data_IF_927809723330
#
_entry.id   IF_927809723330
#
_cell.length_a   1.000
_cell.length_b   1.000
_cell.length_c   1.000
_cell.angle_alpha   90.00
_cell.angle_beta   90.00
_cell.angle_gamma   90.00
#
_symmetry.space_group_name_H-M   'P 1'
#
loop_
_entity.id
_entity.type
_entity.pdbx_description
1 polymer ?
#
# COMPACT_ATOMS: atom_id res chain seq x y z
N UNK A 1 9.59 7.73 17.65
CA UNK A 1 8.92 7.74 16.46
C UNK A 1 7.68 8.59 16.36
N UNK A 2 7.51 9.36 15.61
CA UNK A 2 5.72 9.65 15.74
C UNK A 2 4.55 8.97 14.88
N UNK A 3 4.05 8.51 15.56
CA UNK A 3 2.89 7.35 14.71
C UNK A 3 2.61 8.04 13.60
N UNK A 4 1.84 9.26 14.02
CA UNK A 4 1.55 10.13 12.47
C UNK A 4 2.42 10.53 11.55
N UNK A 5 3.34 10.44 11.64
CA UNK A 5 4.38 10.14 10.45
C UNK A 5 4.16 9.00 9.77
N UNK A 6 4.43 7.79 10.69
CA UNK A 6 3.95 6.34 9.89
C UNK A 6 2.94 6.40 9.14
N UNK A 7 1.54 6.88 9.76
CA UNK A 7 0.36 6.74 9.17
C UNK A 7 0.56 7.64 7.96
N UNK A 8 0.64 8.92 7.28
CA UNK A 8 1.37 9.71 6.59
C UNK A 8 2.16 8.91 5.35
N UNK A 9 3.11 8.37 5.80
CA UNK A 9 4.27 7.72 4.71
C UNK A 9 3.32 6.87 4.01
N UNK A 10 2.54 5.39 5.07
CA UNK A 10 1.61 4.60 4.75
C UNK A 10 0.83 5.03 3.44
N UNK A 11 -0.15 5.98 3.78
CA UNK A 11 -0.75 6.67 2.83
C UNK A 11 -0.39 6.92 1.42
N UNK A 12 0.93 7.83 1.62
CA UNK A 12 1.67 8.52 0.52
C UNK A 12 2.45 7.64 0.09
N UNK A 13 2.43 6.19 0.25
CA UNK A 13 2.82 4.67 -0.15
C UNK A 13 1.87 3.95 -1.02
N UNK A 14 0.36 4.32 -0.71
CA UNK A 14 -0.40 3.18 -1.30
C UNK A 14 -0.74 4.22 -2.07
N UNK A 15 -1.04 5.73 -2.27
CA UNK A 15 -1.27 6.55 -3.41
C UNK A 15 -0.09 6.91 -4.56
N UNK A 16 0.91 6.30 -4.16
CA UNK A 16 2.04 6.26 -5.34
C UNK A 16 1.84 5.20 -5.80
N UNK A 17 1.28 3.50 -5.42
CA UNK A 17 1.10 2.46 -5.87
C UNK A 17 -0.04 2.92 -6.60
N UNK A 18 -1.43 3.16 -6.70
CA UNK A 18 -2.45 3.09 -7.16
C UNK A 18 -1.77 4.58 -8.73
N UNK A 19 -0.79 5.17 -8.33
CA UNK A 19 -0.33 6.20 -9.49
C UNK A 19 0.50 5.34 -10.29
N UNK A 20 1.16 4.56 -9.92
CA UNK A 20 1.80 4.20 -10.57
C UNK A 20 1.20 2.57 -11.70
N UNK A 21 -0.02 2.07 -10.64
CA UNK A 21 -1.29 1.48 -11.71
C UNK A 21 -1.67 2.14 -12.75
N UNK A 22 -2.19 3.39 -12.33
CA UNK A 22 -2.69 4.63 -13.01
C UNK A 22 -1.90 4.90 -14.50
N UNK A 23 -0.52 4.99 -14.28
CA UNK A 23 0.23 5.50 -14.90
C UNK A 23 0.43 4.38 -16.42
N UNK A 24 1.03 3.11 -15.76
CA UNK A 24 0.89 2.00 -16.84
C UNK A 24 -0.77 2.18 -17.50
N UNK A 25 -2.06 2.05 -16.94
CA UNK A 25 -3.11 2.02 -17.90
C UNK A 25 -3.56 2.56 -18.72
N UNK A 26 -3.10 3.84 -18.03
CA UNK A 26 -3.17 5.58 -18.70
C UNK A 26 -1.83 5.76 -19.96
N UNK A 27 -1.31 4.88 -20.14
CA UNK A 27 0.55 4.81 -20.71
C UNK A 27 1.18 6.19 -20.65
N UNK A 28 0.88 6.88 -19.62
CA UNK A 28 1.61 8.42 -18.77
C UNK A 28 3.10 7.82 -18.86
N UNK A 29 3.34 6.72 -18.29
CA UNK A 29 5.00 6.03 -18.80
C UNK A 29 5.25 4.98 -19.37
N UNK A 30 6.03 5.16 -20.18
CA UNK A 30 6.42 4.11 -21.31
C UNK A 30 7.39 3.03 -20.19
N UNK A 31 6.65 2.13 -19.56
CA UNK A 31 7.84 1.17 -18.66
C UNK A 31 8.19 0.09 -19.69
N UNK A 32 8.82 -0.29 -19.82
CA UNK A 32 9.94 -1.13 -20.61
C UNK A 32 8.97 -2.41 -20.42
N UNK A 33 8.58 -2.94 -19.67
CA UNK A 33 7.26 -3.93 -19.23
C UNK A 33 6.29 -3.76 -18.40
N UNK A 34 4.98 -4.47 -18.77
CA UNK A 34 3.94 -4.05 -17.89
C UNK A 34 4.56 -4.52 -16.20
N UNK A 35 5.39 -5.85 -15.88
CA UNK A 35 5.53 -6.51 -14.83
C UNK A 35 6.09 -5.49 -13.81
N UNK A 36 7.07 -4.51 -14.27
CA UNK A 36 7.79 -4.15 -13.61
C UNK A 36 7.12 -2.97 -13.19
N UNK A 37 5.93 -2.34 -13.72
CA UNK A 37 5.16 -1.21 -13.23
C UNK A 37 4.38 -1.92 -12.11
N UNK A 38 3.71 -3.25 -11.98
CA UNK A 38 3.18 -4.15 -11.53
C UNK A 38 4.40 -4.39 -9.52
N UNK A 39 5.35 -4.84 -10.13
CA UNK A 39 6.40 -5.04 -9.29
C UNK A 39 6.75 -3.84 -8.59
N UNK A 40 6.57 -2.90 -9.03
CA UNK A 40 6.69 -1.39 -8.35
C UNK A 40 5.22 -0.96 -7.13
N UNK A 41 4.55 -1.34 -8.07
CA UNK A 41 3.09 -1.05 -6.86
C UNK A 41 2.75 -2.00 -6.21
N UNK A 42 3.58 -3.26 -5.84
CA UNK A 42 3.32 -4.47 -5.09
C UNK A 42 4.32 -3.90 -4.22
N UNK A 43 5.67 -3.79 -4.80
CA UNK A 43 6.28 -3.14 -3.31
C UNK A 43 6.26 -1.91 -2.53
N UNK A 44 5.40 -1.00 -3.25
CA UNK A 44 5.03 0.19 -2.74
C UNK A 44 3.87 0.03 -1.32
N UNK A 45 3.24 -1.01 -1.75
CA UNK A 45 2.13 -1.88 -0.71
C UNK A 45 2.30 -2.42 0.09
N UNK A 46 3.36 -3.55 -0.52
CA UNK A 46 4.16 -3.74 1.07
C UNK A 46 5.08 -3.29 1.87
N UNK A 47 5.26 -1.95 1.27
CA UNK A 47 5.99 -1.19 2.34
C UNK A 47 5.43 -0.40 3.13
N UNK A 48 3.72 -0.22 2.60
CA UNK A 48 2.81 0.10 3.23
C UNK A 48 2.03 -0.37 4.44
N UNK A 49 2.47 -1.51 3.84
CA UNK A 49 1.78 -2.80 5.29
C UNK A 49 2.91 -2.54 6.21
N UNK A 50 4.17 -3.04 6.14
CA UNK A 50 4.96 -3.25 6.59
C UNK A 50 4.58 -2.01 7.85
N UNK A 51 4.61 -0.64 7.25
CA UNK A 51 4.68 0.28 8.51
C UNK A 51 2.98 0.23 9.14
N UNK A 52 2.06 -0.10 8.73
CA UNK A 52 0.73 -0.37 9.17
C UNK A 52 0.83 -1.06 10.31
N UNK A 53 1.03 -2.30 9.66
CA UNK A 53 1.46 -3.64 10.70
C UNK A 53 2.71 -3.44 12.34
N UNK A 54 3.44 -2.00 11.75
CA UNK A 54 4.31 -1.98 13.22
C UNK A 54 3.50 -0.55 13.78
N UNK A 55 3.01 0.17 13.23
CA UNK A 55 1.73 0.88 14.32
C UNK A 55 0.78 0.02 14.90
N UNK A 56 0.39 -1.00 14.29
CA UNK A 56 -0.50 -1.90 14.78
C UNK A 56 -0.03 -2.60 16.28
N UNK A 57 1.59 -3.22 16.19
CA UNK A 57 2.33 -3.34 16.98
C UNK A 57 3.01 -2.56 18.38
N UNK A 58 3.05 -1.72 18.04
CA UNK A 58 3.83 -0.80 19.24
C UNK A 58 2.35 -0.72 19.97
N UNK A 59 3.10 -0.86 21.30
CA UNK A 59 1.68 -0.99 22.72
C UNK A 59 2.00 0.42 22.86
N UNK A 60 1.29 0.80 23.98
CA UNK A 60 0.98 2.75 24.32
C UNK A 60 0.41 3.40 23.56
N UNK A 61 -0.04 2.96 22.13
CA UNK A 61 -0.80 3.74 21.04
C UNK A 61 -2.23 3.84 21.24
N UNK A 62 -2.56 5.17 21.51
CA UNK A 62 -4.08 5.00 21.37
C UNK A 62 -5.08 4.43 20.35
N UNK A 63 -6.08 3.52 21.11
CA UNK A 63 -7.11 2.86 20.71
C UNK A 63 -7.53 3.06 18.84
N UNK A 64 -8.08 4.43 18.57
CA UNK A 64 -8.37 5.08 17.15
C UNK A 64 -7.20 4.65 16.62
N UNK A 65 -5.80 4.84 16.74
CA UNK A 65 -5.05 4.98 15.73
C UNK A 65 -4.56 3.42 15.58
N UNK A 66 -4.92 2.59 16.38
CA UNK A 66 -4.60 1.15 15.97
C UNK A 66 -5.68 0.96 14.79
N UNK A 67 -7.11 1.40 15.16
CA UNK A 67 -8.41 1.01 14.40
C UNK A 67 -8.06 1.08 13.22
N UNK A 68 -7.46 2.50 12.90
CA UNK A 68 -7.24 3.07 11.25
C UNK A 68 -6.34 2.24 10.86
N UNK A 69 -5.21 2.31 11.44
CA UNK A 69 -3.93 1.41 10.30
C UNK A 69 -4.19 -0.07 10.28
N UNK A 70 -5.21 -0.78 11.15
CA UNK A 70 -5.77 -2.07 11.06
C UNK A 70 -6.78 -1.75 9.76
N UNK A 71 -7.67 -0.97 9.71
CA UNK A 71 -8.68 -1.09 8.49
C UNK A 71 -7.86 -0.57 7.40
N UNK A 72 -7.11 0.10 7.33
CA UNK A 72 -5.81 0.27 6.04
C UNK A 72 -5.16 -0.97 5.48
N UNK A 73 -4.79 -1.58 6.61
CA UNK A 73 -4.41 -2.85 6.45
C UNK A 73 -5.38 -4.27 5.93
N UNK A 74 -6.20 -3.91 6.01
CA UNK A 74 -7.40 -4.84 5.68
C UNK A 74 -7.59 -4.25 4.11
N UNK A 75 -8.07 -2.93 3.61
CA UNK A 75 -8.39 -2.74 2.48
C UNK A 75 -6.88 -2.77 1.80
N UNK A 76 -5.81 -2.73 2.13
CA UNK A 76 -4.58 -2.89 1.05
C UNK A 76 -4.26 -4.65 0.76
N UNK A 77 -4.96 -5.18 1.99
CA UNK A 77 -4.53 -6.64 1.45
C UNK A 77 -5.75 -7.02 0.43
N UNK A 78 -6.99 -6.50 1.09
CA UNK A 78 -8.00 -6.66 -0.03
C UNK A 78 -7.81 -6.27 -1.65
N UNK A 79 -7.14 -5.23 -1.44
CA UNK A 79 -7.09 -4.57 -2.97
C UNK A 79 -6.01 -5.38 -4.04
N UNK A 80 -4.85 -6.08 -2.98
CA UNK A 80 -3.83 -6.30 -3.36
C UNK A 80 -4.28 -7.66 -3.73
N UNK A 81 -5.18 -8.68 -3.16
CA UNK A 81 -5.61 -9.95 -3.23
C UNK A 81 -6.74 -9.90 -4.72
N UNK A 82 -7.52 -8.78 -4.76
CA UNK A 82 -8.39 -8.31 -5.74
C UNK A 82 -7.59 -8.30 -6.97
N UNK A 83 -6.99 -7.32 -6.79
CA UNK A 83 -6.10 -6.88 -8.39
C UNK A 83 -4.72 -8.08 -8.57
N UNK A 84 -4.36 -8.42 -7.85
CA UNK A 84 -3.05 -9.86 -8.06
C UNK A 84 -3.81 -11.19 -8.35
N UNK A 85 -4.90 -11.29 -7.55
CA UNK A 85 -5.48 -12.86 -7.80
C UNK A 85 -6.17 -13.22 -8.72
N UNK A 86 -6.73 -12.02 -9.30
CA UNK A 86 -7.66 -11.88 -10.55
C UNK A 86 -6.88 -12.34 -11.76
N UNK A 87 -5.53 -11.37 -11.03
CA UNK A 87 -4.25 -11.66 -12.88
C UNK A 87 -3.71 -12.79 -13.09
N UNK A 88 -3.60 -13.58 -11.53
CA UNK A 88 -3.26 -14.99 -11.88
C UNK A 88 -4.26 -16.10 -12.61
N UNK A 89 -5.33 -15.33 -12.96
CA UNK A 89 -6.40 -16.77 -13.41
C UNK A 89 -6.97 -16.05 -14.50
#
# INVERSE_FOLDING_TARGET
>A
MNTKRLQLASIILLIGSLLVELSESQAWVAYAKKEVAMGISLGLILFSLSFNVKIIRTLGLPKPAKKKSLLLVLISTAYVFLAYAIDLF
#
